data_IF_953162770673
#
_entry.id   IF_953162770673
#
_cell.length_a   1.000
_cell.length_b   1.000
_cell.length_c   1.000
_cell.angle_alpha   90.00
_cell.angle_beta   90.00
_cell.angle_gamma   90.00
#
_symmetry.space_group_name_H-M   'P 1'
#
loop_
_entity.id
_entity.type
_entity.pdbx_description
1 polymer ?
#
# COMPACT_ATOMS: atom_id res chain seq x y z
N UNK A 1 20.57 5.18 16.21
CA UNK A 1 19.48 5.33 15.94
C UNK A 1 19.30 4.51 14.68
N UNK A 2 19.42 4.36 13.71
CA UNK A 2 19.09 3.67 12.48
C UNK A 2 19.10 2.26 12.51
N UNK A 3 20.35 1.96 13.10
CA UNK A 3 20.78 0.44 13.61
C UNK A 3 19.66 -0.43 14.88
N UNK A 4 19.35 0.31 15.63
CA UNK A 4 18.66 0.05 16.44
C UNK A 4 16.74 -0.63 15.75
N UNK A 5 16.70 0.46 14.59
CA UNK A 5 15.52 0.45 13.99
C UNK A 5 15.62 -1.35 13.20
N UNK A 6 16.54 -1.16 12.70
CA UNK A 6 17.00 -2.61 11.68
C UNK A 6 16.53 -3.63 12.55
N UNK A 7 17.82 -3.43 14.39
CA UNK A 7 17.64 -4.81 14.98
C UNK A 7 15.92 -4.89 15.31
N UNK A 8 14.91 -4.21 15.50
CA UNK A 8 13.86 -3.96 16.09
C UNK A 8 13.24 -4.60 14.30
N UNK A 9 12.98 -4.48 13.39
CA UNK A 9 12.76 -5.61 12.52
C UNK A 9 13.10 -6.72 12.48
N UNK A 10 14.26 -7.12 12.31
CA UNK A 10 15.17 -8.44 12.22
C UNK A 10 14.48 -9.52 13.63
N UNK A 11 14.56 -8.82 14.91
CA UNK A 11 13.59 -9.66 15.81
C UNK A 11 12.87 -10.08 15.41
N UNK A 12 11.55 -9.63 14.57
CA UNK A 12 10.49 -10.26 13.96
C UNK A 12 10.41 -11.16 12.72
N UNK A 13 11.94 -11.84 12.05
CA UNK A 13 12.28 -12.30 11.56
C UNK A 13 11.78 -14.45 12.21
N UNK A 14 12.23 -14.14 13.12
CA UNK A 14 13.07 -15.73 13.10
C UNK A 14 11.88 -16.79 13.56
N UNK A 15 10.74 -16.09 13.07
CA UNK A 15 10.15 -16.83 12.89
C UNK A 15 8.76 -16.60 12.19
N UNK A 16 8.70 -15.74 11.09
CA UNK A 16 7.88 -15.47 10.17
C UNK A 16 8.66 -15.43 8.89
N UNK A 17 7.86 -15.70 7.74
CA UNK A 17 8.13 -15.87 6.49
C UNK A 17 8.24 -14.80 5.93
N UNK A 18 7.12 -13.68 6.44
CA UNK A 18 7.59 -12.13 5.83
C UNK A 18 7.18 -11.44 6.98
N UNK A 19 7.80 -9.96 7.21
CA UNK A 19 7.30 -9.12 8.44
C UNK A 19 6.90 -8.04 7.78
N UNK A 20 5.47 -7.25 7.69
CA UNK A 20 5.16 -6.07 7.04
C UNK A 20 5.59 -4.91 8.15
N UNK A 21 5.93 -4.00 7.40
CA UNK A 21 6.77 -3.10 8.40
C UNK A 21 6.01 -1.54 7.92
N UNK A 22 5.09 -1.20 8.50
CA UNK A 22 4.60 0.34 8.16
C UNK A 22 5.60 1.37 9.01
N UNK A 23 5.56 2.10 7.78
CA UNK A 23 6.45 3.70 8.26
C UNK A 23 5.50 4.31 8.66
N UNK A 24 5.36 5.06 10.04
CA UNK A 24 4.62 6.12 10.40
C UNK A 24 4.85 7.55 9.38
N UNK A 25 4.03 8.16 9.31
CA UNK A 25 4.38 9.66 9.04
C UNK A 25 4.22 9.96 7.37
N UNK A 26 4.47 10.91 6.88
CA UNK A 26 4.98 11.44 5.20
C UNK A 26 6.19 11.11 4.47
N UNK A 27 6.18 10.66 3.93
CA UNK A 27 7.17 10.99 2.66
C UNK A 27 7.40 12.45 2.50
N UNK A 28 8.77 13.17 2.96
CA UNK A 28 9.40 14.03 3.09
C UNK A 28 9.29 14.78 4.51
N UNK A 29 8.62 14.13 5.14
CA UNK A 29 8.81 14.59 6.52
C UNK A 29 9.76 14.49 7.49
N UNK A 30 10.51 15.75 8.35
CA UNK A 30 11.93 15.50 9.15
C UNK A 30 11.80 14.41 9.83
N UNK A 31 10.53 14.01 10.76
CA UNK A 31 10.27 12.87 11.67
C UNK A 31 10.52 11.18 11.16
N UNK A 32 9.93 11.32 9.53
CA UNK A 32 10.31 9.82 8.98
C UNK A 32 11.78 9.90 8.63
N UNK A 33 12.68 10.89 8.20
CA UNK A 33 13.97 10.64 8.03
C UNK A 33 14.77 9.48 8.64
N UNK A 34 14.99 9.06 9.93
CA UNK A 34 15.51 7.91 10.64
C UNK A 34 15.02 6.78 9.80
N UNK A 35 13.69 6.68 9.89
CA UNK A 35 13.33 5.21 9.73
C UNK A 35 13.35 5.04 7.83
N UNK A 36 13.18 5.97 7.02
CA UNK A 36 13.38 5.55 5.93
C UNK A 36 15.27 5.70 5.43
N UNK A 37 15.73 6.47 6.22
CA UNK A 37 17.32 5.74 6.09
C UNK A 37 17.48 4.09 6.64
N UNK A 38 16.98 3.88 7.56
CA UNK A 38 17.26 2.60 8.29
C UNK A 38 16.45 1.56 7.40
N UNK A 39 15.46 1.78 6.77
CA UNK A 39 15.00 0.88 5.70
C UNK A 39 16.00 0.67 4.25
N UNK A 40 16.03 2.10 3.77
CA UNK A 40 17.36 2.00 2.69
C UNK A 40 18.28 1.22 3.11
N UNK A 41 19.28 1.42 4.41
CA UNK A 41 20.28 0.35 4.94
C UNK A 41 19.69 -1.02 4.79
N UNK A 42 18.71 -1.01 5.66
CA UNK A 42 18.61 -2.93 5.74
C UNK A 42 18.06 -3.79 4.46
N UNK A 43 17.48 -3.04 3.39
CA UNK A 43 17.87 -3.37 2.40
C UNK A 43 18.76 -4.13 1.42
N UNK A 44 20.08 -3.46 1.95
CA UNK A 44 21.64 -3.96 1.72
C UNK A 44 22.02 -4.81 2.53
N UNK A 45 21.27 -4.61 3.87
CA UNK A 45 22.31 -5.90 4.75
C UNK A 45 21.42 -6.85 4.87
N UNK A 46 20.08 -7.25 3.75
CA UNK A 46 19.41 -8.40 4.19
C UNK A 46 19.59 -8.86 2.34
N UNK A 47 20.17 -8.28 1.74
CA UNK A 47 19.85 -8.48 0.38
C UNK A 47 18.52 -7.59 -0.58
N UNK A 48 18.75 -7.25 -1.60
CA UNK A 48 17.66 -6.36 -2.59
C UNK A 48 16.68 -7.44 -2.64
N UNK A 49 16.81 -8.86 -3.26
CA UNK A 49 15.74 -9.75 -3.12
C UNK A 49 14.99 -9.97 -2.10
N UNK A 50 15.19 -9.68 -0.87
CA UNK A 50 14.34 -9.78 0.58
C UNK A 50 13.30 -8.76 0.59
N UNK A 51 13.81 -8.16 0.14
CA UNK A 51 12.94 -6.25 0.48
C UNK A 51 12.16 -5.81 -0.39
N UNK A 52 10.64 -5.49 -0.78
CA UNK A 52 9.75 -4.88 -0.93
C UNK A 52 9.51 -3.81 -0.84
N UNK A 53 9.82 -2.68 -1.17
CA UNK A 53 9.09 -1.28 -0.74
C UNK A 53 7.67 -1.00 -1.36
N UNK A 54 6.23 -1.26 -0.73
CA UNK A 54 5.64 -1.07 -1.02
C UNK A 54 4.99 1.16 -0.55
N UNK A 55 4.91 2.02 -1.57
CA UNK A 55 4.18 3.18 -1.26
C UNK A 55 3.12 3.61 -1.75
N UNK A 56 2.24 3.69 -0.78
CA UNK A 56 0.74 4.28 -0.93
C UNK A 56 1.26 5.70 -1.20
N UNK A 57 -0.07 5.70 -1.81
CA UNK A 57 0.05 7.85 -2.25
C UNK A 57 -1.74 7.92 -2.78
N UNK A 58 -1.73 9.72 -2.44
CA UNK A 58 -3.15 10.14 -3.12
C UNK A 58 -3.11 10.49 -4.19
N UNK A 59 -3.99 10.10 -5.37
CA UNK A 59 -4.44 10.27 -6.39
C UNK A 59 -6.15 11.26 -6.25
N UNK A 60 -5.89 12.65 -5.98
CA UNK A 60 -7.00 13.22 -5.89
C UNK A 60 -7.83 13.28 -7.13
N UNK A 61 -9.28 13.61 -6.69
CA UNK A 61 -9.84 14.05 -7.69
C UNK A 61 -10.52 15.49 -7.91
N UNK A 62 -10.14 16.41 -8.83
CA UNK A 62 -10.43 17.36 -9.01
C UNK A 62 -11.85 18.04 -9.48
N UNK A 63 -12.75 18.09 -8.46
CA UNK A 63 -13.84 18.36 -9.00
C UNK A 63 -14.15 19.65 -10.29
N UNK A 64 -13.48 20.44 -9.97
CA UNK A 64 -13.56 21.53 -10.95
C UNK A 64 -12.72 21.34 -11.87
N UNK A 65 -12.17 20.17 -12.45
CA UNK A 65 -11.79 19.90 -14.22
C UNK A 65 -12.20 18.66 -14.13
N UNK A 66 -12.60 18.30 -13.40
CA UNK A 66 -13.50 16.65 -13.67
C UNK A 66 -12.37 15.69 -13.99
N UNK A 67 -11.10 16.05 -13.61
CA UNK A 67 -10.52 14.87 -13.88
C UNK A 67 -9.16 14.27 -12.57
N UNK A 68 -8.51 13.33 -12.27
CA UNK A 68 -7.88 12.51 -11.16
C UNK A 68 -6.28 13.15 -11.74
N UNK A 69 -5.89 13.76 -10.55
CA UNK A 69 -4.30 14.49 -11.04
C UNK A 69 -3.74 13.27 -10.00
N UNK A 70 -2.77 12.91 -11.63
CA UNK A 70 -1.33 12.14 -10.92
C UNK A 70 0.02 12.74 -10.38
N UNK A 71 0.04 14.31 -9.86
CA UNK A 71 0.79 15.17 -9.79
C UNK A 71 1.64 15.19 -8.34
N UNK A 72 0.68 14.80 -7.41
CA UNK A 72 0.79 14.54 -6.09
C UNK A 72 1.81 13.11 -6.07
N UNK A 73 1.22 12.36 -6.60
CA UNK A 73 2.34 10.77 -6.78
C UNK A 73 3.54 10.85 -7.02
N UNK A 74 3.53 11.75 -8.29
CA UNK A 74 4.73 11.82 -8.90
C UNK A 74 5.93 12.58 -8.08
N UNK A 75 5.48 13.30 -7.24
CA UNK A 75 6.18 14.34 -6.10
C UNK A 75 6.43 13.21 -5.43
N UNK A 76 5.41 12.57 -4.38
CA UNK A 76 6.20 11.88 -3.25
C UNK A 76 7.22 10.23 -3.94
N UNK A 77 7.26 10.19 -5.21
CA UNK A 77 7.94 9.19 -5.12
C UNK A 77 9.13 10.04 -5.99
N UNK A 78 9.13 11.12 -6.15
CA UNK A 78 10.35 11.94 -6.20
C UNK A 78 11.14 11.84 -4.88
N UNK A 79 10.44 12.31 -3.84
CA UNK A 79 11.06 12.89 -2.66
C UNK A 79 11.52 11.59 -2.30
N UNK A 80 11.23 10.32 -2.15
CA UNK A 80 11.46 9.04 -1.98
C UNK A 80 12.61 8.24 -2.57
N UNK A 81 12.54 8.93 -3.85
CA UNK A 81 13.74 8.10 -4.56
C UNK A 81 15.21 9.41 -4.52
N UNK A 82 14.92 10.48 -4.00
CA UNK A 82 15.69 11.37 -3.33
C UNK A 82 16.50 11.05 -2.33
N UNK A 83 16.03 10.26 -1.63
CA UNK A 83 16.59 9.34 -0.14
C UNK A 83 17.68 8.24 -0.48
N UNK A 84 17.14 7.37 -2.01
CA UNK A 84 17.64 6.04 -2.92
C UNK A 84 17.18 5.32 -2.22
N UNK A 85 15.27 5.67 -1.96
CA UNK A 85 14.45 4.32 -2.51
C UNK A 85 13.19 4.42 -3.21
N UNK A 86 13.84 2.93 -4.43
CA UNK A 86 13.01 2.63 -5.29
C UNK A 86 11.41 2.15 -5.02
N UNK A 87 10.53 2.67 -4.92
CA UNK A 87 9.64 1.66 -5.05
C UNK A 87 9.58 0.61 -5.68
N UNK A 88 9.09 -0.52 -5.48
CA UNK A 88 8.45 -1.63 -6.07
C UNK A 88 6.83 -1.45 -6.84
N UNK A 89 6.08 -1.52 -5.75
CA UNK A 89 4.88 -1.12 -5.77
C UNK A 89 4.22 -0.14 -5.24
N UNK A 90 3.53 0.79 -5.88
CA UNK A 90 2.47 1.74 -5.49
C UNK A 90 1.05 1.84 -5.28
N UNK A 91 1.00 2.04 -4.18
CA UNK A 91 -0.50 1.74 -3.66
C UNK A 91 -1.10 3.10 -3.95
N UNK A 92 -1.84 3.06 -5.39
CA UNK A 92 -2.83 4.90 -5.51
C UNK A 92 -4.16 4.59 -4.84
N UNK A 93 -4.67 5.58 -3.73
CA UNK A 93 -5.56 5.90 -3.00
C UNK A 93 -5.89 6.61 -4.10
N UNK A 94 -8.05 6.38 -4.38
CA UNK A 94 -8.76 7.40 -5.08
C UNK A 94 -10.02 6.98 -5.07
N UNK A 95 -10.81 8.12 -5.10
CA UNK A 95 -12.26 8.29 -4.83
C UNK A 95 -12.92 7.61 -6.03
N UNK A 96 -12.02 7.94 -7.66
CA UNK A 96 -12.89 7.04 -8.52
C UNK A 96 -11.46 6.08 -9.17
N UNK A 97 -12.40 5.03 -9.85
CA UNK A 97 -11.27 4.45 -10.83
C UNK A 97 -10.01 5.14 -11.38
N UNK A 98 -8.85 4.16 -11.53
CA UNK A 98 -7.30 4.48 -12.34
C UNK A 98 -7.73 3.90 -13.70
N UNK A 99 -7.78 4.83 -14.89
CA UNK A 99 -7.96 4.44 -15.98
C UNK A 99 -6.09 3.30 -16.73
N UNK A 100 -6.68 3.21 -17.91
CA UNK A 100 -5.14 2.87 -17.68
C UNK A 100 -4.36 3.38 -18.73
N UNK A 101 -5.04 4.77 -19.29
CA UNK A 101 -4.12 6.27 -19.37
C UNK A 101 -2.97 6.84 -18.06
N UNK A 102 -4.08 6.93 -16.90
CA UNK A 102 -3.47 7.47 -15.56
C UNK A 102 -2.41 6.15 -15.19
N UNK A 103 -2.96 4.64 -15.42
CA UNK A 103 -1.83 4.04 -14.84
C UNK A 103 -0.33 3.97 -15.72
N UNK A 104 -0.29 4.05 -17.12
CA UNK A 104 0.60 4.10 -17.88
C UNK A 104 1.35 5.08 -17.26
N UNK A 105 1.02 6.56 -17.20
CA UNK A 105 1.15 7.78 -16.86
C UNK A 105 2.37 7.99 -15.11
N UNK A 106 1.68 7.46 -14.38
CA UNK A 106 1.77 6.84 -13.09
C UNK A 106 3.34 6.24 -13.45
N UNK A 107 3.01 5.02 -13.69
CA UNK A 107 4.09 3.70 -14.28
C UNK A 107 5.59 4.68 -14.66
N UNK A 108 5.22 5.48 -15.92
CA UNK A 108 6.04 5.97 -16.93
C UNK A 108 6.86 6.94 -15.83
N UNK A 109 5.73 8.00 -15.16
CA UNK A 109 6.96 9.19 -14.58
C UNK A 109 7.50 8.81 -13.21
N UNK A 110 7.22 7.42 -12.89
CA UNK A 110 7.38 6.76 -11.11
C UNK A 110 9.01 5.67 -11.33
N UNK A 111 8.73 5.76 -13.07
CA UNK A 111 9.92 4.63 -13.01
C UNK A 111 9.34 2.81 -12.43
N UNK A 112 8.29 2.76 -12.58
CA UNK A 112 7.74 1.23 -12.15
C UNK A 112 6.94 0.48 -13.25
N UNK A 113 6.32 -0.80 -13.07
CA UNK A 113 5.87 -1.40 -14.47
C UNK A 113 4.25 -0.78 -14.27
N UNK A 114 3.80 -1.04 -14.85
CA UNK A 114 2.08 -0.57 -15.24
C UNK A 114 1.51 -1.55 -14.24
N UNK A 115 1.63 -2.54 -14.27
CA UNK A 115 1.45 -3.63 -13.13
C UNK A 115 1.23 -3.79 -11.63
N UNK A 116 2.57 -2.60 -10.93
CA UNK A 116 2.74 -2.23 -9.98
C UNK A 116 2.04 -0.78 -9.59
N UNK A 117 1.37 -0.68 -10.55
CA UNK A 117 0.32 0.90 -10.26
C UNK A 117 -0.82 -0.09 -9.73
N UNK A 118 -0.89 0.18 -8.52
CA UNK A 118 -2.26 -0.76 -7.91
C UNK A 118 -3.63 0.33 -7.87
N UNK A 119 -4.42 0.75 -8.06
CA UNK A 119 -5.52 1.08 -7.35
C UNK A 119 -6.61 0.75 -6.53
N UNK A 120 -5.87 1.20 -5.31
CA UNK A 120 -6.71 1.50 -4.09
C UNK A 120 -8.09 2.29 -4.10
N UNK A 121 -9.02 2.05 -4.48
CA UNK A 121 -10.11 2.69 -4.88
C UNK A 121 -10.70 2.82 -3.32
N UNK A 122 -11.54 3.69 -2.62
CA UNK A 122 -12.41 3.75 -1.76
C UNK A 122 -13.50 2.91 -1.83
N UNK A 123 -13.01 1.68 -0.21
CA UNK A 123 -14.12 0.87 -0.04
C UNK A 123 -15.42 1.61 0.69
N UNK A 124 -16.29 0.45 0.59
CA UNK A 124 -17.19 0.85 1.27
C UNK A 124 -17.42 0.14 2.74
N UNK A 125 -16.79 -0.59 2.72
CA UNK A 125 -15.97 -0.91 4.50
C UNK A 125 -14.73 -1.43 4.12
N UNK A 126 -14.14 -1.53 5.37
CA UNK A 126 -12.14 -2.36 5.01
C UNK A 126 -12.11 -3.65 4.92
N UNK A 127 -12.97 -4.33 5.42
CA UNK A 127 -13.48 -5.84 4.61
C UNK A 127 -13.41 -6.00 3.09
N UNK A 128 -13.74 -4.74 2.42
CA UNK A 128 -13.47 -4.83 0.94
C UNK A 128 -12.14 -4.94 0.37
N UNK A 129 -11.65 -4.25 1.33
CA UNK A 129 -9.94 -3.86 0.88
C UNK A 129 -8.99 -5.22 0.61
N UNK A 130 -9.31 -6.30 1.13
CA UNK A 130 -8.49 -7.48 0.70
C UNK A 130 -8.79 -7.71 -0.54
N UNK A 131 -9.97 -8.12 -1.02
CA UNK A 131 -10.41 -8.21 -1.84
C UNK A 131 -10.68 -7.29 -3.59
N UNK A 132 -10.23 -6.38 -3.02
CA UNK A 132 -10.04 -5.32 -4.34
C UNK A 132 -8.37 -5.06 -4.13
N UNK A 133 -7.30 -5.20 -3.66
CA UNK A 133 -6.28 -5.63 -3.71
C UNK A 133 -5.78 -6.91 -4.44
N UNK A 134 -6.33 -7.69 -4.47
CA UNK A 134 -6.21 -8.83 -4.71
C UNK A 134 -6.98 -9.12 -6.23
N UNK A 135 -7.71 -8.11 -6.82
CA UNK A 135 -8.24 -8.38 -7.92
C UNK A 135 -7.68 -6.83 -8.39
N UNK A 136 -6.45 -6.43 -7.98
CA UNK A 136 -5.47 -5.81 -8.87
C UNK A 136 -4.60 -6.36 -8.45
N UNK A 137 -4.17 -7.45 -8.08
CA UNK A 137 -3.02 -8.65 -8.23
C UNK A 137 -1.64 -8.29 -7.65
N UNK A 138 -1.91 -7.35 -6.14
CA UNK A 138 -0.71 -7.07 -5.50
C UNK A 138 -0.25 -8.37 -4.95
N UNK A 139 -0.76 -9.09 -4.67
CA UNK A 139 0.04 -10.66 -4.21
C UNK A 139 0.67 -11.26 -5.29
N UNK A 140 0.33 -11.14 -6.53
CA UNK A 140 1.14 -11.87 -7.07
C UNK A 140 2.51 -11.04 -7.72
N UNK A 141 1.91 -9.97 -7.35
CA UNK A 141 3.46 -8.98 -7.57
C UNK A 141 4.38 -9.34 -6.47
N UNK A 142 3.86 -9.12 -5.01
CA UNK A 142 4.81 -9.83 -4.32
C UNK A 142 5.26 -11.21 -4.24
N UNK A 143 4.36 -12.45 -4.75
CA UNK A 143 4.58 -13.50 -4.68
C UNK A 143 5.80 -13.39 -5.91
N UNK A 144 6.12 -12.63 -6.98
CA UNK A 144 7.05 -12.78 -8.24
C UNK A 144 8.01 -12.13 -7.62
N UNK A 145 7.94 -11.29 -6.49
CA UNK A 145 9.51 -10.37 -6.30
C UNK A 145 10.17 -11.34 -5.47
N UNK A 146 9.65 -11.71 -4.61
CA UNK A 146 10.15 -13.01 -3.99
C UNK A 146 10.86 -14.30 -4.38
N UNK A 147 10.20 -14.64 -5.45
CA UNK A 147 10.67 -15.58 -6.40
C UNK A 147 9.64 -17.03 -5.66
N UNK A 148 8.20 -16.57 -5.23
CA UNK A 148 7.57 -17.73 -4.70
C UNK A 148 6.49 -18.48 -5.52
N UNK A 149 5.70 -19.43 -5.48
CA UNK A 149 5.11 -19.94 -6.49
C UNK A 149 3.70 -19.18 -6.26
N UNK A 150 3.02 -18.20 -7.31
CA UNK A 150 1.87 -17.87 -7.11
C UNK A 150 0.83 -19.44 -6.44
N UNK A 151 -0.19 -18.81 -5.52
CA UNK A 151 -0.74 -19.59 -5.09
C UNK A 151 -2.63 -18.67 -5.16
N UNK A 152 -2.89 -19.43 -5.65
CA UNK A 152 -4.40 -19.09 -6.32
C UNK A 152 -4.82 -18.86 -4.75
N UNK A 153 -5.30 -17.82 -3.72
CA UNK A 153 -5.90 -17.72 -2.48
C UNK A 153 -7.59 -18.14 -2.57
N UNK A 154 -7.98 -18.80 -2.18
CA UNK A 154 -9.58 -18.62 -1.37
C UNK A 154 -9.50 -17.64 -0.47
N UNK A 155 -10.40 -17.26 -0.90
CA UNK A 155 -11.27 -15.61 -0.15
C UNK A 155 -12.39 -15.75 0.00
N UNK A 156 -13.53 -16.88 0.05
CA UNK A 156 -14.46 -17.14 0.00
C UNK A 156 -14.99 -17.07 1.51
N UNK A 157 -14.14 -16.90 2.61
CA UNK A 157 -14.59 -15.94 3.96
C UNK A 157 -14.85 -14.72 3.72
N UNK A 158 -13.83 -13.96 3.29
CA UNK A 158 -13.39 -12.71 3.18
C UNK A 158 -15.14 -12.29 2.42
N UNK A 159 -15.22 -12.74 1.57
CA UNK A 159 -16.49 -12.27 0.38
C UNK A 159 -17.75 -12.64 1.43
N UNK A 160 -18.33 -13.95 1.72
CA UNK A 160 -18.77 -14.10 2.82
C UNK A 160 -19.39 -12.81 4.37
N UNK A 161 -17.85 -12.31 4.89
CA UNK A 161 -18.46 -11.13 5.74
C UNK A 161 -18.43 -9.62 4.85
N UNK A 162 -18.00 -9.60 3.91
CA UNK A 162 -18.21 -8.29 2.75
C UNK A 162 -20.03 -8.91 2.12
N UNK A 163 -20.26 -9.52 2.32
CA UNK A 163 -21.72 -10.03 1.88
C UNK A 163 -22.78 -9.96 3.08
N UNK A 164 -22.88 -10.22 4.09
CA UNK A 164 -23.10 -9.79 5.81
C UNK A 164 -23.30 -8.82 6.01
N UNK A 165 -22.57 -7.94 6.04
CA UNK A 165 -22.25 -6.58 6.03
C UNK A 165 -22.72 -5.71 4.95
N UNK A 166 -22.82 -5.68 4.22
CA UNK A 166 -24.03 -5.18 2.86
C UNK A 166 -25.40 -5.65 3.03
N UNK A 167 -25.81 -6.83 3.42
CA UNK A 167 -26.83 -7.51 3.27
C UNK A 167 -27.25 -8.19 4.59
N UNK A 168 -27.19 -6.79 5.70
CA UNK A 168 -27.76 -7.52 7.38
C UNK A 168 -29.22 -7.97 6.78
N UNK A 169 -29.77 -8.99 8.14
CA UNK A 169 -31.33 -9.56 8.22
C UNK A 169 -32.49 -8.03 8.54
N UNK A 170 -31.67 -7.65 9.61
CA UNK A 170 -32.59 -6.77 10.50
C UNK A 170 -31.19 -5.23 10.95
N UNK A 171 -31.96 -4.33 11.28
CA UNK A 171 -31.19 -3.67 11.99
C UNK A 171 -31.52 -2.86 13.44
N UNK A 172 -30.25 -3.02 14.30
CA UNK A 172 -30.93 -2.51 15.68
C UNK A 172 -29.63 -1.63 15.98
N UNK A 173 -30.54 -0.74 16.97
CA UNK A 173 -30.06 0.79 17.74
C UNK A 173 -28.89 0.67 19.09
N UNK A 174 -27.98 0.73 19.01
CA UNK A 174 -27.02 0.48 20.03
C UNK A 174 -26.81 2.39 20.52
N UNK A 175 -26.76 2.65 21.68
CA UNK A 175 -26.53 3.87 22.33
C UNK A 175 -24.91 3.33 22.67
N UNK A 176 -24.22 4.36 22.40
CA UNK A 176 -22.90 4.58 22.64
C UNK A 176 -22.47 5.53 23.46
N UNK A 177 -22.05 5.87 24.56
CA UNK A 177 -21.85 7.43 25.79
C UNK A 177 -20.25 7.65 24.96
N UNK A 178 -19.84 8.10 24.48
CA UNK A 178 -19.10 8.94 24.27
C UNK A 178 -18.58 10.06 24.51
N UNK A 179 -17.22 10.90 24.72
CA UNK A 179 -17.16 11.95 25.25
C UNK A 179 -16.76 13.03 23.35
N UNK A 180 -16.54 12.48 22.42
CA UNK A 180 -17.10 13.28 21.41
C UNK A 180 -17.77 12.55 20.10
N UNK A 181 -18.85 13.89 19.88
CA UNK A 181 -19.71 13.29 19.04
C UNK A 181 -19.24 13.47 17.52
#
# INVERSE_FOLDING_TARGET
>A
ITDEIKESILKLSEDNDFVITEIGGTVGDIESLPFLEAIRQFKFDVGEENVLYVHVTLVPFIKSAGELKTKPTQHSVKELREIGIQPDILVCRSEYPLDDTIRKKIALFCNVSKNSVINAIDASTIYQVPLYMNKEGIDKLIMKRFSLEDKNYDLEKWEEIVERIKNPEDEVHIGVVGKYT
#
